data_IF_073293489329
#
_entry.id   IF_073293489329
#
_cell.length_a   1.000
_cell.length_b   1.000
_cell.length_c   1.000
_cell.angle_alpha   90.00
_cell.angle_beta   90.00
_cell.angle_gamma   90.00
#
_symmetry.space_group_name_H-M   'P 1'
#
loop_
_entity.id
_entity.type
_entity.pdbx_description
1 polymer ?
#
# COMPACT_ATOMS: atom_id res chain seq x y z
N UNK A 1 -0.40 -5.68 -24.69
CA UNK A 1 -0.33 -5.93 -23.26
C UNK A 1 -1.68 -4.84 -23.00
N UNK A 2 -2.56 -5.35 -21.77
CA UNK A 2 -3.40 -3.73 -21.71
C UNK A 2 -2.88 -3.63 -20.38
N UNK A 3 -3.17 -2.11 -20.40
CA UNK A 3 -3.02 -1.21 -18.92
C UNK A 3 -4.04 -1.31 -18.06
N UNK A 4 -3.58 -2.07 -16.91
CA UNK A 4 -4.06 -2.26 -16.14
C UNK A 4 -4.41 -0.77 -14.56
N UNK A 5 -2.97 -0.33 -14.72
CA UNK A 5 -2.92 1.19 -13.53
C UNK A 5 -2.03 1.86 -14.71
N UNK A 6 -2.41 3.40 -14.75
CA UNK A 6 -2.48 4.38 -15.22
C UNK A 6 -1.87 5.41 -14.50
N UNK A 7 -0.59 5.65 -14.07
CA UNK A 7 -0.60 6.79 -12.90
C UNK A 7 -0.07 7.93 -13.80
N UNK A 8 -1.00 9.23 -13.73
CA UNK A 8 -0.12 10.56 -14.80
C UNK A 8 -0.30 11.92 -14.00
N UNK A 9 0.78 11.66 -13.82
CA UNK A 9 1.31 13.62 -13.21
C UNK A 9 1.24 13.48 -11.22
N UNK A 10 0.65 12.68 -10.56
CA UNK A 10 0.26 12.24 -9.00
C UNK A 10 1.39 13.20 -8.66
N UNK A 11 0.50 14.33 -8.15
CA UNK A 11 0.82 14.77 -6.86
C UNK A 11 -0.02 14.72 -5.34
N UNK A 12 0.39 14.49 -4.24
CA UNK A 12 0.43 14.36 -3.00
C UNK A 12 0.84 15.27 -2.04
N UNK A 13 -0.22 16.64 -2.12
CA UNK A 13 0.50 17.42 -0.82
C UNK A 13 -0.52 17.60 0.63
N UNK A 14 0.41 17.68 1.22
CA UNK A 14 -0.34 18.21 2.55
C UNK A 14 0.03 19.36 3.26
N UNK A 15 -0.68 20.19 3.87
CA UNK A 15 -0.48 21.42 4.29
C UNK A 15 -0.29 21.16 5.68
N UNK A 16 0.91 21.76 6.83
CA UNK A 16 0.89 21.69 7.38
C UNK A 16 0.71 22.67 8.63
N UNK A 17 0.38 22.50 9.74
CA UNK A 17 -0.17 23.83 10.58
C UNK A 17 0.69 23.36 11.74
N UNK A 18 0.77 24.23 12.37
CA UNK A 18 1.64 24.51 13.60
C UNK A 18 0.48 24.82 15.06
N UNK A 19 -0.67 25.20 14.55
CA UNK A 19 -1.46 25.33 15.69
C UNK A 19 -3.09 25.58 14.81
N UNK A 20 -3.84 25.42 15.79
CA UNK A 20 -5.56 25.18 15.11
C UNK A 20 -6.00 26.92 14.58
N UNK A 21 -4.76 27.61 15.28
CA UNK A 21 -5.25 29.10 14.60
C UNK A 21 -4.93 29.33 13.04
N UNK A 22 -4.19 28.74 12.87
CA UNK A 22 -3.53 28.62 11.50
C UNK A 22 -4.29 28.23 10.53
N UNK A 23 -4.43 26.78 11.18
CA UNK A 23 -5.54 25.92 10.68
C UNK A 23 -6.91 26.31 10.13
N UNK A 24 -7.64 27.56 10.92
CA UNK A 24 -8.83 28.45 10.66
C UNK A 24 -8.44 29.62 10.40
N UNK A 25 -7.21 29.99 10.13
CA UNK A 25 -6.93 31.10 9.01
C UNK A 25 -6.94 31.02 8.24
N UNK A 26 -6.42 29.68 7.55
CA UNK A 26 -6.30 28.75 6.00
C UNK A 26 -7.88 28.79 5.61
N UNK A 27 -8.25 28.38 6.18
CA UNK A 27 -10.29 27.98 6.30
C UNK A 27 -10.79 29.22 5.82
N UNK A 28 -10.50 30.44 6.15
CA UNK A 28 -10.87 31.57 6.52
C UNK A 28 -10.30 32.73 5.25
N UNK A 29 -9.29 32.49 5.03
CA UNK A 29 -8.41 33.42 4.41
C UNK A 29 -8.12 33.20 3.04
N UNK A 30 -8.36 33.54 1.60
CA UNK A 30 -7.85 32.83 0.67
C UNK A 30 -6.37 33.21 0.34
N UNK A 31 -5.69 32.55 0.00
CA UNK A 31 -4.25 32.96 0.16
C UNK A 31 -3.52 32.92 0.86
N UNK A 32 -3.63 32.45 2.36
CA UNK A 32 -2.03 32.09 3.51
C UNK A 32 -1.85 31.55 2.87
N UNK A 33 -0.22 31.67 2.99
CA UNK A 33 0.92 31.07 3.14
C UNK A 33 0.88 30.25 3.79
N UNK A 34 0.82 28.74 3.82
CA UNK A 34 1.11 27.88 4.47
C UNK A 34 2.45 26.87 3.52
N UNK A 35 3.13 26.29 5.09
CA UNK A 35 4.19 25.66 4.66
C UNK A 35 3.21 24.03 4.29
N UNK A 36 3.27 23.70 3.15
CA UNK A 36 3.19 22.52 2.36
C UNK A 36 4.34 20.99 2.17
N UNK A 37 3.81 20.53 2.12
CA UNK A 37 4.57 18.99 2.07
C UNK A 37 4.50 18.23 1.12
N UNK A 38 5.03 17.68 0.09
CA UNK A 38 4.83 16.87 -1.08
C UNK A 38 5.65 15.70 -0.66
N UNK A 39 4.59 14.64 -0.31
CA UNK A 39 4.45 13.07 -0.31
C UNK A 39 4.57 13.25 -1.27
N UNK A 40 4.42 13.01 -2.51
CA UNK A 40 4.44 12.42 -3.65
C UNK A 40 4.47 14.16 -5.02
N UNK A 41 5.72 13.70 -5.61
CA UNK A 41 5.65 15.20 -6.64
C UNK A 41 5.86 14.40 -7.83
N UNK A 42 4.71 14.76 -8.76
CA UNK A 42 4.47 14.40 -10.12
C UNK A 42 5.17 12.82 -10.66
N UNK A 43 4.80 12.02 -10.01
CA UNK A 43 4.63 11.02 -10.16
C UNK A 43 3.79 10.12 -12.19
N UNK A 44 4.30 9.36 -12.24
CA UNK A 44 3.97 9.04 -13.87
C UNK A 44 4.32 7.61 -13.84
N UNK A 45 3.81 6.53 -14.06
CA UNK A 45 4.07 5.44 -14.38
C UNK A 45 2.44 4.17 -15.10
N UNK A 46 3.18 3.45 -15.89
CA UNK A 46 1.89 2.48 -16.40
C UNK A 46 2.42 1.19 -15.68
N UNK A 47 1.34 0.54 -15.48
CA UNK A 47 1.77 -0.88 -15.14
C UNK A 47 0.82 -1.72 -15.94
N UNK A 48 0.79 -2.72 -16.41
CA UNK A 48 0.13 -3.94 -17.52
C UNK A 48 -0.71 -5.13 -16.75
N UNK A 49 -1.03 -5.37 -17.30
CA UNK A 49 -2.00 -7.22 -16.84
C UNK A 49 -0.54 -7.56 -16.50
N UNK A 50 -0.80 -8.65 -15.85
CA UNK A 50 0.37 -9.62 -15.02
C UNK A 50 1.69 -8.97 -14.25
N UNK A 51 2.07 -7.60 -14.53
CA UNK A 51 3.16 -6.86 -13.70
C UNK A 51 3.16 -7.29 -12.54
N UNK A 52 4.08 -7.84 -11.88
CA UNK A 52 4.41 -7.27 -10.18
C UNK A 52 5.46 -6.34 -10.10
N UNK A 53 5.37 -5.18 -9.80
CA UNK A 53 6.11 -4.32 -9.82
C UNK A 53 6.06 -3.88 -7.91
N UNK A 54 7.27 -4.06 -7.27
CA UNK A 54 7.77 -3.57 -6.24
C UNK A 54 8.09 -1.86 -6.04
N UNK A 55 7.62 -1.59 -4.95
CA UNK A 55 7.60 -0.22 -4.69
C UNK A 55 8.42 -0.22 -3.42
N UNK A 56 10.25 0.32 -4.03
CA UNK A 56 11.18 0.57 -3.25
C UNK A 56 11.51 2.30 -2.69
N UNK A 57 12.50 1.72 -1.86
CA UNK A 57 12.66 3.28 -1.70
C UNK A 57 12.90 3.30 0.39
N UNK A 58 13.73 4.04 0.93
CA UNK A 58 13.47 4.40 2.17
C UNK A 58 12.64 4.91 2.97
N UNK A 59 12.52 4.58 3.81
CA UNK A 59 11.76 4.86 5.11
C UNK A 59 11.06 6.69 4.83
N UNK A 60 9.89 6.91 4.52
CA UNK A 60 9.44 8.29 4.72
C UNK A 60 9.21 8.40 2.27
N UNK A 61 10.09 7.48 2.05
CA UNK A 61 10.05 8.03 0.35
C UNK A 61 8.89 8.25 -0.19
N UNK A 62 7.73 7.94 -0.01
CA UNK A 62 6.06 8.28 -0.42
C UNK A 62 5.76 6.83 -0.60
N UNK A 63 6.59 5.65 -0.86
CA UNK A 63 6.19 4.39 -0.99
C UNK A 63 4.32 3.84 -0.65
N UNK A 64 3.99 3.92 0.84
CA UNK A 64 2.65 4.12 1.36
C UNK A 64 1.68 4.94 0.81
N UNK A 65 1.94 6.20 0.70
CA UNK A 65 1.04 7.10 0.02
C UNK A 65 0.85 6.93 -1.43
N UNK A 66 1.85 6.66 -2.44
CA UNK A 66 1.57 6.21 -3.48
C UNK A 66 0.77 4.39 -3.67
N UNK A 67 0.90 3.62 -2.37
CA UNK A 67 0.19 2.37 -2.77
C UNK A 67 -1.27 2.82 -1.87
N UNK A 68 -1.62 3.66 -0.97
CA UNK A 68 -3.07 3.88 -0.94
C UNK A 68 -3.61 5.02 -1.73
N UNK A 69 -2.63 5.54 -2.56
CA UNK A 69 -3.50 6.12 -3.99
C UNK A 69 -4.13 5.40 -5.26
N UNK A 70 -2.98 4.10 -5.18
CA UNK A 70 -2.97 2.75 -6.37
C UNK A 70 -4.46 2.34 -5.85
N UNK A 71 -4.23 1.76 -4.27
CA UNK A 71 -5.58 1.24 -3.80
C UNK A 71 -6.99 2.22 -3.62
N UNK A 72 -6.88 3.51 -4.30
CA UNK A 72 -8.13 4.06 -4.13
C UNK A 72 -8.18 4.76 -2.81
N UNK A 73 -7.86 4.40 -1.72
CA UNK A 73 -8.00 4.78 -0.30
C UNK A 73 -8.12 6.21 0.19
N UNK A 74 -6.64 6.99 -0.96
CA UNK A 74 -6.19 8.23 -0.55
C UNK A 74 -6.11 8.95 -2.62
N UNK A 75 -6.76 10.05 -2.43
CA UNK A 75 -7.09 11.27 -3.94
C UNK A 75 -5.52 11.73 -3.78
N UNK A 76 -5.40 11.59 -4.92
CA UNK A 76 -3.55 12.77 -5.46
C UNK A 76 -4.45 13.99 -5.59
N UNK A 77 -3.90 14.92 -4.88
CA UNK A 77 -3.97 16.57 -5.04
C UNK A 77 -4.36 16.78 -6.32
N UNK A 78 -2.96 16.48 -7.21
CA UNK A 78 -3.03 16.42 -8.74
C UNK A 78 -3.05 15.60 -9.51
N UNK A 79 -2.82 15.58 -10.73
CA UNK A 79 -3.48 13.95 -11.28
C UNK A 79 -3.76 13.34 -11.37
N UNK A 80 -3.68 11.91 -12.11
CA UNK A 80 -5.14 10.71 -11.80
C UNK A 80 -4.48 9.58 -11.69
N UNK A 81 -4.84 8.72 -11.62
CA UNK A 81 -4.81 6.96 -11.41
C UNK A 81 -6.38 6.90 -12.50
N UNK A 82 -5.97 6.21 -13.21
CA UNK A 82 -7.01 5.32 -14.32
C UNK A 82 -6.24 3.71 -13.68
N UNK A 83 -7.54 2.95 -13.36
CA UNK A 83 -7.67 1.70 -12.91
C UNK A 83 -8.52 0.77 -14.06
N UNK A 84 -8.01 -0.15 -14.18
CA UNK A 84 -8.81 -1.17 -15.93
C UNK A 84 -8.82 -2.82 -14.40
N UNK A 85 -10.58 -2.78 -13.75
CA UNK A 85 -11.08 -3.55 -12.97
C UNK A 85 -10.41 -3.27 -11.54
N UNK A 86 -10.73 -4.47 -10.38
CA UNK A 86 -11.11 -4.42 -9.37
C UNK A 86 -9.64 -3.96 -8.50
N UNK A 87 -9.65 -3.28 -7.50
CA UNK A 87 -8.63 -2.87 -6.41
C UNK A 87 -9.10 -3.91 -5.16
N UNK A 88 -7.92 -4.64 -4.58
CA UNK A 88 -7.89 -4.66 -3.42
C UNK A 88 -6.21 -4.43 -2.76
N UNK A 89 -6.55 -3.74 -1.65
CA UNK A 89 -5.28 -3.52 -0.70
C UNK A 89 -5.21 -4.35 0.48
N UNK A 90 -4.03 -5.02 0.15
CA UNK A 90 -3.68 -5.81 1.54
C UNK A 90 -3.10 -4.67 2.74
N UNK A 91 -3.72 -4.27 3.59
CA UNK A 91 -2.79 -3.86 4.88
C UNK A 91 -3.06 -4.52 6.15
N UNK A 92 -2.02 -4.65 6.52
CA UNK A 92 -2.10 -5.18 7.96
C UNK A 92 -3.35 -4.85 8.68
N UNK A 93 -4.71 -5.17 8.96
CA UNK A 93 -5.48 -4.70 10.03
C UNK A 93 -6.71 -3.60 9.89
N UNK A 94 -5.96 -3.35 8.26
CA UNK A 94 -7.01 -2.20 8.02
C UNK A 94 -8.59 -1.83 7.53
N UNK A 95 -9.52 -1.30 8.14
CA UNK A 95 -10.37 -1.42 8.20
C UNK A 95 -11.58 -2.47 9.02
N UNK A 96 -10.60 -2.93 9.59
CA UNK A 96 -11.70 -4.33 10.76
C UNK A 96 -11.91 -2.88 12.13
N UNK A 97 -13.65 -3.20 12.48
CA UNK A 97 -13.96 -2.66 13.42
C UNK A 97 -13.70 -3.59 14.71
N UNK A 98 -13.19 -2.89 15.62
CA UNK A 98 -13.25 -3.91 16.93
C UNK A 98 -14.13 -4.05 17.94
N UNK A 99 -14.99 -3.74 17.46
CA UNK A 99 -16.42 -3.74 18.43
C UNK A 99 -17.38 -4.91 17.61
N UNK A 100 -17.46 -5.09 16.10
CA UNK A 100 -18.08 -6.09 15.54
C UNK A 100 -17.02 -7.44 15.43
N UNK A 101 -17.91 -8.34 15.86
CA UNK A 101 -17.67 -9.89 15.81
C UNK A 101 -16.58 -9.86 14.05
N UNK A 102 -15.93 -11.31 14.20
CA UNK A 102 -15.06 -11.74 12.56
C UNK A 102 -16.38 -11.63 11.31
N UNK A 103 -17.31 -12.60 11.35
CA UNK A 103 -18.36 -12.30 10.59
C UNK A 103 -18.98 -11.21 10.33
N UNK A 104 -19.34 -10.42 11.43
CA UNK A 104 -19.99 -9.04 11.17
C UNK A 104 -18.94 -7.92 10.17
N UNK A 105 -17.46 -7.98 10.80
CA UNK A 105 -16.10 -7.36 9.60
C UNK A 105 -16.35 -8.16 8.30
N UNK A 106 -16.38 -9.52 8.34
CA UNK A 106 -17.02 -10.21 6.90
C UNK A 106 -17.85 -9.24 6.03
N UNK A 107 -18.48 -9.09 6.56
CA UNK A 107 -20.05 -8.69 6.07
C UNK A 107 -19.86 -7.03 6.04
N UNK A 108 -19.61 -6.13 7.00
CA UNK A 108 -19.63 -5.07 6.61
C UNK A 108 -18.16 -4.06 5.52
N UNK A 109 -17.01 -5.21 6.26
CA UNK A 109 -16.11 -4.83 4.77
C UNK A 109 -16.24 -5.03 3.77
N UNK A 110 -16.72 -6.18 3.18
CA UNK A 110 -17.08 -6.29 1.96
C UNK A 110 -18.60 -5.26 1.27
N UNK A 111 -19.22 -4.74 2.08
CA UNK A 111 -20.22 -3.93 1.64
C UNK A 111 -19.64 -2.60 1.42
N UNK A 112 -18.51 -2.31 2.34
CA UNK A 112 -17.84 -1.36 1.68
C UNK A 112 -17.06 -1.11 0.68
N UNK A 113 -16.68 -2.53 0.23
CA UNK A 113 -15.91 -2.84 -0.81
C UNK A 113 -17.30 -3.16 -2.46
N UNK A 114 -18.74 -2.73 -2.15
CA UNK A 114 -19.53 -2.55 -2.95
C UNK A 114 -20.01 -4.42 -3.61
N UNK A 115 -19.64 -5.04 -2.60
CA UNK A 115 -20.55 -6.62 -2.90
C UNK A 115 -21.60 -6.64 -2.04
N UNK A 116 -22.47 -7.38 -2.77
CA UNK A 116 -23.89 -7.66 -2.66
C UNK A 116 -24.33 -8.68 -1.92
N UNK A 117 -25.42 -8.35 -0.51
CA UNK A 117 -25.65 -9.84 0.12
C UNK A 117 -25.34 -11.10 0.62
N UNK A 118 -26.16 -11.43 -0.89
CA UNK A 118 -25.95 -12.72 -1.56
C UNK A 118 -25.03 -13.12 -2.35
N UNK A 119 -23.55 -11.98 -2.60
CA UNK A 119 -22.01 -12.59 -2.97
C UNK A 119 -21.78 -12.76 -1.46
N UNK A 120 -21.56 -11.61 -0.48
CA UNK A 120 -20.99 -12.04 0.24
C UNK A 120 -21.40 -13.44 0.86
N UNK A 121 -22.91 -13.79 1.29
CA UNK A 121 -23.05 -14.97 1.81
C UNK A 121 -22.78 -16.14 1.14
N UNK A 122 -22.57 -15.85 0.04
CA UNK A 122 -21.85 -16.96 -0.62
C UNK A 122 -19.82 -17.06 -0.35
N UNK A 123 -19.67 -16.07 -0.26
CA UNK A 123 -18.19 -15.89 -0.17
C UNK A 123 -17.60 -16.05 1.35
N UNK A 124 -18.59 -15.55 2.60
CA UNK A 124 -18.24 -15.93 3.66
C UNK A 124 -17.67 -17.14 4.01
N UNK A 125 -18.01 -18.38 3.72
CA UNK A 125 -17.44 -19.88 4.25
C UNK A 125 -16.18 -20.18 4.04
N UNK A 126 -15.76 -19.61 2.93
CA UNK A 126 -14.18 -19.39 2.27
C UNK A 126 -13.22 -18.89 2.61
N UNK A 127 -13.88 -17.17 3.23
CA UNK A 127 -12.80 -16.22 3.93
C UNK A 127 -13.23 -16.70 5.95
N UNK A 128 -13.77 -17.45 6.41
CA UNK A 128 -13.69 -18.28 7.47
C UNK A 128 -12.69 -19.32 7.43
N UNK A 129 -12.83 -20.22 6.02
CA UNK A 129 -12.06 -21.35 6.55
C UNK A 129 -10.71 -21.05 6.02
N UNK A 130 -10.19 -19.80 5.27
CA UNK A 130 -8.99 -19.71 4.73
C UNK A 130 -8.17 -18.83 5.55
N UNK A 131 -9.10 -18.27 7.05
CA UNK A 131 -8.46 -17.29 7.96
C UNK A 131 -8.41 -18.07 9.24
N UNK A 132 -9.10 -19.46 9.05
CA UNK A 132 -8.29 -21.04 10.46
C UNK A 132 -8.52 -19.71 11.56
N UNK A 133 -9.61 -19.22 11.76
CA UNK A 133 -9.88 -18.12 13.14
C UNK A 133 -11.00 -19.81 14.55
N UNK A 134 -11.19 -20.74 13.59
CA UNK A 134 -12.20 -21.32 14.12
C UNK A 134 -13.12 -20.88 15.04
N UNK A 135 -13.84 -21.10 15.98
CA UNK A 135 -14.82 -20.19 17.14
C UNK A 135 -14.88 -19.26 17.52
N UNK A 136 -13.02 -18.07 17.17
CA UNK A 136 -12.85 -16.83 17.31
C UNK A 136 -13.54 -16.06 16.31
N UNK A 137 -14.04 -16.72 15.11
CA UNK A 137 -14.91 -15.47 14.07
C UNK A 137 -16.10 -15.28 14.71
N UNK A 138 -17.00 -15.68 15.59
CA UNK A 138 -18.02 -15.13 16.65
C UNK A 138 -17.72 -14.32 17.69
N UNK A 139 -16.46 -13.77 18.04
CA UNK A 139 -15.74 -13.11 18.67
C UNK A 139 -15.92 -11.87 18.20
N UNK A 140 -16.15 -10.48 19.38
CA UNK A 140 -15.39 -8.99 18.91
C UNK A 140 -13.82 -8.94 18.58
N UNK A 141 -14.01 -8.84 17.63
CA UNK A 141 -12.06 -8.34 16.74
C UNK A 141 -11.14 -7.59 18.35
N UNK A 142 -11.93 -6.96 18.72
CA UNK A 142 -11.01 -6.26 19.90
C UNK A 142 -10.26 -7.40 20.64
N UNK A 143 -10.59 -8.53 20.55
CA UNK A 143 -10.54 -9.70 21.24
C UNK A 143 -9.35 -10.27 20.85
N UNK A 144 -9.02 -10.19 19.50
CA UNK A 144 -8.18 -10.39 18.69
C UNK A 144 -6.88 -10.43 18.93
N UNK A 145 -5.77 -11.49 18.91
CA UNK A 145 -4.24 -10.85 18.71
C UNK A 145 -3.98 -10.11 17.65
N UNK A 146 -3.04 -9.81 17.41
CA UNK A 146 -2.52 -8.94 15.88
C UNK A 146 -2.40 -9.64 14.82
N UNK A 147 -1.80 -10.80 15.19
CA UNK A 147 -1.81 -12.04 13.91
C UNK A 147 -3.56 -12.73 13.63
N UNK A 148 -4.26 -12.82 14.47
CA UNK A 148 -5.82 -12.99 14.36
C UNK A 148 -6.55 -12.05 13.42
N UNK A 149 -6.28 -10.66 13.95
CA UNK A 149 -6.27 -9.73 12.85
C UNK A 149 -6.11 -9.17 11.78
N UNK A 150 -4.96 -9.73 11.19
CA UNK A 150 -4.43 -9.72 10.04
C UNK A 150 -4.33 -11.35 9.57
N UNK A 151 -4.93 -12.56 9.84
CA UNK A 151 -5.44 -13.40 9.55
C UNK A 151 -6.73 -13.36 9.02
N UNK A 152 -7.40 -12.66 9.58
CA UNK A 152 -9.63 -11.78 9.26
C UNK A 152 -9.29 -11.26 8.00
N UNK A 153 -8.45 -10.04 8.03
CA UNK A 153 -7.51 -8.55 7.10
C UNK A 153 -7.90 -9.15 5.69
N UNK A 154 -6.38 -10.15 5.86
CA UNK A 154 -5.91 -10.85 4.52
C UNK A 154 -7.08 -11.49 3.70
N UNK A 155 -7.50 -12.58 4.79
CA UNK A 155 -8.52 -13.53 4.16
C UNK A 155 -9.90 -12.90 3.61
N UNK A 156 -9.68 -11.84 3.69
CA UNK A 156 -11.48 -10.75 3.66
C UNK A 156 -10.82 -10.40 1.76
N UNK A 157 -9.55 -10.00 2.05
CA UNK A 157 -9.05 -9.61 0.90
C UNK A 157 -8.72 -9.83 -0.27
N UNK A 158 -8.23 -11.50 -0.09
CA UNK A 158 -7.92 -12.03 -0.91
C UNK A 158 -8.86 -13.41 -1.61
N UNK A 159 -10.35 -12.91 -1.14
CA UNK A 159 -11.11 -14.23 -1.40
C UNK A 159 -12.25 -13.69 -2.24
N UNK A 160 -12.01 -12.38 -2.64
CA UNK A 160 -12.48 -11.35 -3.12
C UNK A 160 -12.13 -11.41 -4.80
N UNK A 161 -10.57 -12.53 -5.33
CA UNK A 161 -10.15 -12.13 -5.82
C UNK A 161 -10.03 -11.09 -7.23
N UNK A 162 -9.26 -9.95 -6.55
CA UNK A 162 -9.50 -8.27 -7.32
C UNK A 162 -8.58 -8.80 -8.81
N UNK A 163 -8.56 -7.98 -9.56
CA UNK A 163 -8.01 -7.65 -10.70
C UNK A 163 -6.53 -6.70 -10.49
N UNK A 164 -6.46 -6.08 -9.39
CA UNK A 164 -5.18 -5.01 -9.28
C UNK A 164 -5.02 -5.65 -7.23
N UNK A 165 -3.87 -6.07 -7.23
CA UNK A 165 -3.74 -6.04 -5.59
C UNK A 165 -2.66 -5.21 -5.32
N UNK A 166 -2.75 -4.27 -3.90
CA UNK A 166 -1.53 -3.66 -3.61
C UNK A 166 -1.49 -4.42 -2.13
N UNK A 167 -0.38 -4.85 -1.86
CA UNK A 167 0.21 -5.48 -0.58
C UNK A 167 1.68 -4.21 -0.16
N UNK A 168 1.02 -4.08 0.86
CA UNK A 168 1.90 -3.34 2.08
C UNK A 168 2.65 -4.04 3.34
N UNK A 169 3.30 -4.38 3.23
CA UNK A 169 4.02 -4.91 4.30
C UNK A 169 3.38 -6.52 4.86
N UNK A 170 2.53 -6.78 4.40
CA UNK A 170 1.56 -7.38 4.95
C UNK A 170 2.12 -9.09 4.48
N UNK A 171 3.30 -9.44 4.67
CA UNK A 171 3.60 -10.87 4.48
C UNK A 171 4.73 -11.45 5.96
N UNK A 172 4.10 -10.69 6.56
CA UNK A 172 4.90 -10.94 8.10
C UNK A 172 3.80 -11.21 8.99
N UNK A 173 2.95 -11.94 8.48
CA UNK A 173 1.49 -11.94 9.26
C UNK A 173 1.33 -13.02 10.00
N UNK A 174 1.01 -13.07 11.12
CA UNK A 174 0.74 -14.60 12.02
C UNK A 174 1.93 -15.03 12.06
N UNK A 175 1.60 -16.72 11.95
CA UNK A 175 2.56 -17.79 12.03
C UNK A 175 3.04 -18.30 10.78
N UNK A 176 4.20 -19.15 10.90
CA UNK A 176 5.37 -19.23 9.46
C UNK A 176 3.84 -20.04 8.75
N UNK A 177 3.18 -20.76 8.96
CA UNK A 177 2.32 -21.42 7.99
C UNK A 177 1.16 -20.77 7.59
N UNK A 178 0.27 -19.87 8.15
CA UNK A 178 0.08 -18.71 7.38
C UNK A 178 0.06 -17.88 6.45
N UNK A 179 1.91 -17.54 6.61
CA UNK A 179 2.41 -16.78 6.51
C UNK A 179 2.59 -17.23 4.36
N UNK A 180 2.98 -19.05 4.63
CA UNK A 180 2.97 -19.17 3.41
C UNK A 180 2.04 -19.74 2.94
N UNK A 181 1.04 -19.72 3.25
CA UNK A 181 -0.49 -20.20 2.43
C UNK A 181 -1.16 -18.55 1.81
N UNK A 182 -0.51 -17.62 2.37
CA UNK A 182 -0.58 -16.08 2.08
C UNK A 182 0.46 -15.99 0.70
N UNK A 183 1.58 -16.47 0.41
CA UNK A 183 2.94 -16.26 -0.19
C UNK A 183 1.83 -17.19 -1.23
N UNK A 184 1.80 -18.30 -1.22
CA UNK A 184 1.28 -19.50 -2.19
C UNK A 184 0.00 -18.87 -2.82
N UNK A 185 -0.82 -17.84 -1.96
CA UNK A 185 -1.96 -17.45 -2.80
C UNK A 185 -1.68 -16.26 -4.11
N UNK A 186 -0.43 -15.41 -3.33
CA UNK A 186 -0.30 -14.79 -4.34
C UNK A 186 0.41 -14.79 -5.47
N UNK A 187 0.97 -16.03 -5.00
CA UNK A 187 1.62 -16.88 -6.61
C UNK A 187 0.58 -16.95 -7.34
N UNK A 188 -0.76 -17.70 -7.09
CA UNK A 188 -1.77 -17.84 -8.11
C UNK A 188 -2.49 -16.74 -8.55
N UNK A 189 -2.37 -15.44 -8.01
CA UNK A 189 -2.65 -14.10 -8.59
C UNK A 189 -1.77 -13.86 -9.46
N UNK A 190 -0.31 -14.29 -9.23
CA UNK A 190 0.29 -13.71 -10.31
C UNK A 190 0.33 -14.53 -12.02
N UNK A 191 0.05 -16.00 -11.41
CA UNK A 191 -0.20 -17.13 -12.93
C UNK A 191 -1.43 -16.71 -13.42
N UNK A 192 -2.66 -15.67 -13.00
CA UNK A 192 -3.31 -15.57 -12.99
C UNK A 192 -3.63 -14.21 -13.73
N UNK A 193 -2.03 -13.42 -14.44
CA UNK A 193 -1.76 -12.76 -14.96
C UNK A 193 -2.56 -11.35 -14.05
N UNK A 194 -2.79 -11.28 -12.79
CA UNK A 194 -3.51 -10.35 -12.16
C UNK A 194 -2.40 -8.82 -11.39
N UNK A 195 -2.38 -7.93 -11.97
CA UNK A 195 -1.13 -6.77 -11.49
C UNK A 195 -1.36 -7.10 -10.15
N UNK A 196 0.29 -7.19 -9.77
CA UNK A 196 0.27 -6.68 -8.07
C UNK A 196 1.53 -5.86 -8.08
N UNK A 197 1.09 -4.54 -6.93
CA UNK A 197 1.96 -3.57 -6.10
C UNK A 197 2.42 -4.27 -5.31
N UNK A 198 3.61 -4.69 -4.98
CA UNK A 198 4.17 -5.15 -3.91
C UNK A 198 5.02 -4.06 -2.77
N UNK A 199 5.15 -3.95 -1.92
CA UNK A 199 5.83 -2.78 -1.14
C UNK A 199 6.31 -3.78 0.30
N UNK A 200 7.82 -4.23 0.09
CA UNK A 200 8.24 -4.41 0.84
C UNK A 200 9.59 -3.81 1.18
N UNK A 201 10.13 -3.89 2.30
CA UNK A 201 11.97 -3.77 3.13
C UNK A 201 12.65 -4.97 2.55
N UNK A 202 12.05 -6.21 2.68
CA UNK A 202 12.93 -7.45 2.22
C UNK A 202 13.00 -7.55 0.60
N UNK A 203 14.12 -7.21 0.30
CA UNK A 203 14.60 -7.37 -0.93
C UNK A 203 15.06 -9.22 -1.48
N UNK A 204 14.72 -9.33 -1.08
CA UNK A 204 14.62 -11.18 -1.25
C UNK A 204 13.23 -11.32 -1.60
N UNK A 205 12.30 -11.14 -0.75
CA UNK A 205 11.25 -10.88 -1.32
C UNK A 205 10.86 -10.67 -2.47
N UNK A 206 11.24 -8.95 -3.08
CA UNK A 206 10.91 -8.41 -3.81
C UNK A 206 12.09 -8.69 -5.29
N UNK A 207 13.14 -9.22 -4.94
CA UNK A 207 13.67 -10.41 -6.27
C UNK A 207 12.92 -11.44 -6.45
N UNK A 208 12.02 -11.98 -5.51
CA UNK A 208 11.44 -13.26 -6.06
C UNK A 208 10.68 -13.07 -6.31
N UNK A 209 9.48 -12.24 -6.37
CA UNK A 209 8.50 -11.57 -6.70
C UNK A 209 7.69 -10.83 -7.42
N UNK A 210 8.76 -9.53 -7.79
CA UNK A 210 8.60 -9.04 -8.41
C UNK A 210 8.80 -9.17 -10.09
N UNK A 211 8.29 -8.54 -11.30
CA UNK A 211 8.79 -8.30 -12.21
C UNK A 211 9.30 -6.99 -13.15
N UNK A 212 8.76 -6.01 -12.40
CA UNK A 212 9.32 -5.15 -12.47
C UNK A 212 9.52 -3.96 -10.78
N UNK A 213 10.67 -2.83 -10.79
CA UNK A 213 10.22 -1.54 -9.95
C UNK A 213 10.31 -0.81 -10.49
N UNK A 214 9.74 0.24 -8.97
CA UNK A 214 9.28 1.63 -8.86
C UNK A 214 10.23 1.98 -7.57
N UNK A 215 11.20 2.54 -7.92
CA UNK A 215 11.73 3.26 -6.77
C UNK A 215 11.63 4.67 -6.71
N UNK A 216 10.92 4.78 -5.17
CA UNK A 216 10.59 6.09 -5.08
C UNK A 216 11.69 6.91 -3.71
N UNK A 217 12.01 7.72 -4.23
CA UNK A 217 13.46 8.72 -3.61
C UNK A 217 12.42 10.54 -3.51
N UNK A 218 12.40 10.27 -2.26
CA UNK A 218 12.00 12.04 -1.52
C UNK A 218 10.25 12.23 -2.43
N UNK A 219 9.64 11.34 -2.33
CA UNK A 219 8.14 11.55 -3.33
C UNK A 219 8.41 11.53 -4.68
N UNK A 220 9.65 11.40 -5.42
CA UNK A 220 9.65 11.31 -6.94
C UNK A 220 10.01 9.95 -7.48
N UNK A 221 9.77 9.63 -8.53
CA UNK A 221 9.59 8.05 -9.60
C UNK A 221 11.50 8.55 -9.65
N UNK A 222 12.39 7.74 -8.92
CA UNK A 222 13.88 8.23 -8.65
C UNK A 222 13.85 7.05 -10.74
N UNK A 223 13.64 5.63 -10.61
CA UNK A 223 13.85 4.68 -11.89
C UNK A 223 12.27 4.13 -11.57
N UNK A 224 12.26 3.54 -12.81
CA UNK A 224 11.35 2.44 -13.23
C UNK A 224 11.52 1.53 -14.29
N UNK A 225 11.19 0.38 -14.12
CA UNK A 225 11.77 -0.90 -15.02
C UNK A 225 11.89 -1.80 -14.43
N UNK A 226 12.27 -3.22 -15.29
CA UNK A 226 12.57 -4.34 -15.55
C UNK A 226 13.22 -4.32 -13.53
N UNK A 227 12.80 -5.43 -13.51
CA UNK A 227 13.82 -5.80 -12.03
C UNK A 227 15.11 -5.82 -11.96
N UNK A 228 15.63 -6.38 -13.40
CA UNK A 228 17.11 -6.44 -13.60
C UNK A 228 17.79 -5.64 -13.44
N UNK A 229 17.23 -4.47 -14.13
CA UNK A 229 17.39 -2.93 -14.67
C UNK A 229 17.67 -2.31 -13.22
N UNK A 230 16.49 -2.15 -12.42
CA UNK A 230 16.07 -1.45 -11.67
C UNK A 230 16.90 -1.58 -10.06
N UNK A 231 16.73 -2.61 -9.76
CA UNK A 231 16.95 -3.28 -8.50
C UNK A 231 18.46 -3.00 -8.16
N UNK A 232 19.85 -3.82 -8.90
CA UNK A 232 21.19 -3.60 -8.49
C UNK A 232 21.37 -2.17 -8.11
N UNK A 233 20.88 -1.10 -9.15
CA UNK A 233 20.86 0.20 -8.72
C UNK A 233 20.38 0.62 -7.54
N UNK A 234 19.30 0.09 -6.91
CA UNK A 234 19.06 0.76 -5.67
C UNK A 234 19.74 -0.34 -4.69
N UNK A 235 19.78 -1.68 -4.75
CA UNK A 235 20.81 -2.33 -3.74
C UNK A 235 22.17 -1.47 -3.65
N UNK A 236 22.78 -0.91 -4.81
CA UNK A 236 23.77 -0.42 -4.69
C UNK A 236 23.68 1.30 -4.26
N UNK A 237 22.55 1.90 -4.12
CA UNK A 237 22.20 2.89 -3.04
C UNK A 237 22.23 2.70 -1.99
N UNK A 238 21.66 1.18 -1.38
CA UNK A 238 21.14 1.34 0.02
C UNK A 238 22.93 1.04 0.66
N UNK A 239 23.54 0.13 -0.16
CA UNK A 239 24.73 -0.16 0.87
C UNK A 239 25.86 0.95 0.34
N UNK A 240 25.73 1.90 -0.21
CA UNK A 240 26.22 3.32 0.07
C UNK A 240 25.76 4.11 1.60
N UNK A 241 24.50 3.96 1.43
CA UNK A 241 23.83 4.85 2.21
C UNK A 241 23.73 4.11 3.56
N UNK A 242 23.77 2.49 3.89
CA UNK A 242 24.84 1.58 4.86
C UNK A 242 25.60 2.29 5.28
N UNK A 243 26.56 2.18 4.65
CA UNK A 243 27.75 3.04 5.06
C UNK A 243 28.15 4.06 5.69
N UNK A 244 27.12 4.94 5.43
CA UNK A 244 27.18 6.02 6.02
C UNK A 244 26.86 6.25 7.48
N UNK A 245 27.54 7.19 8.15
CA UNK A 245 27.36 7.11 9.47
C UNK A 245 25.54 7.63 9.99
N UNK A 246 25.05 6.96 11.65
CA UNK A 246 23.90 7.95 11.89
C UNK A 246 23.80 8.92 11.55
N UNK A 247 24.76 9.80 11.82
CA UNK A 247 24.58 11.34 11.71
C UNK A 247 24.54 11.45 9.95
N UNK A 248 25.13 11.39 8.99
CA UNK A 248 25.31 11.57 7.88
C UNK A 248 23.71 10.93 6.88
N UNK A 249 23.39 9.74 7.27
CA UNK A 249 22.12 9.05 7.39
C UNK A 249 20.44 9.87 7.57
N UNK A 250 20.61 10.47 8.93
CA UNK A 250 19.97 11.30 8.85
C UNK A 250 20.03 13.13 8.28
N UNK A 251 21.14 13.52 8.25
CA UNK A 251 21.80 14.68 7.43
C UNK A 251 20.96 14.55 5.42
N UNK A 252 21.28 13.41 5.64
CA UNK A 252 20.41 12.42 3.79
C UNK A 252 19.10 12.91 4.08
N UNK A 253 18.25 12.17 5.08
CA UNK A 253 17.07 12.24 4.74
C UNK A 253 16.41 13.69 5.26
N UNK A 254 17.34 14.33 6.02
CA UNK A 254 16.94 15.73 6.06
C UNK A 254 16.64 16.73 5.04
N UNK A 255 17.76 16.46 4.12
CA UNK A 255 17.92 16.85 2.50
C UNK A 255 16.86 16.66 1.96
N UNK A 256 16.46 15.43 1.39
CA UNK A 256 15.27 15.09 1.17
C UNK A 256 14.12 15.42 1.50
N UNK A 257 14.06 15.42 2.87
CA UNK A 257 12.52 16.08 3.50
C UNK A 257 12.47 17.89 3.28
N UNK A 258 13.69 18.33 3.49
CA UNK A 258 13.66 19.59 3.10
C UNK A 258 12.72 20.34 1.97
N UNK A 259 13.60 19.91 0.59
CA UNK A 259 13.39 19.56 -0.28
C UNK A 259 11.67 19.63 -1.00
N UNK A 260 10.98 19.43 -0.50
CA UNK A 260 9.67 18.30 -0.24
C UNK A 260 8.54 19.63 0.71
N UNK A 261 9.49 20.39 1.28
CA UNK A 261 8.35 21.60 1.35
C UNK A 261 8.57 23.17 0.97
N UNK A 262 7.12 23.41 1.12
CA UNK A 262 7.47 24.83 -0.45
C UNK A 262 6.39 25.51 0.69
N UNK A 263 6.67 27.28 0.60
CA UNK A 263 6.32 28.13 1.32
C UNK A 263 4.78 28.68 -0.36
N UNK A 264 3.61 27.71 -0.44
CA UNK A 264 3.05 28.18 -0.89
C UNK A 264 1.87 29.48 -0.70
#
# INVERSE_FOLDING_TARGET
MNVSVNIKNVTKEYRIYRTNKERMKDALIPKHKNKTFFALDDISLKAYEGDVIGLVGINGSGKSTLSNIIGGSLSPTVGKVDRNGEVSVIAISAGLSGQLTGIENIEFKMLCMGFKRKEIKAMTPKIIEFSELGEFIYQPVKKYSSGMRAKLGFSINITVNPDILVIDEALSVGDQTFAQKCLDKIYEFKEQNKTIFFVSHNLGQVRQFCTKIAWIEGGKLKDYGELDDVLPKYESFLNDFKKKSKAEQKEFRNKLDESRFVIK
#
